data_IF_437856619832
#
_entry.id   IF_437856619832
#
_cell.length_a   1.000
_cell.length_b   1.000
_cell.length_c   1.000
_cell.angle_alpha   90.00
_cell.angle_beta   90.00
_cell.angle_gamma   90.00
#
_symmetry.space_group_name_H-M   'P 1'
#
loop_
_entity.id
_entity.type
_entity.pdbx_description
1 polymer ?
#
# COMPACT_ATOMS: atom_id res chain seq x y z
N UNK A 1 26.71 -7.43 6.58
CA UNK A 1 25.56 -6.54 7.18
C UNK A 1 25.18 -6.65 8.46
N UNK A 2 25.32 -6.18 9.65
CA UNK A 2 24.74 -6.22 11.26
C UNK A 2 23.58 -6.44 11.00
N UNK A 3 23.14 -7.53 10.99
CA UNK A 3 21.20 -7.93 10.77
C UNK A 3 20.51 -7.48 11.50
N UNK A 4 21.29 -7.26 13.16
CA UNK A 4 20.29 -6.73 14.54
C UNK A 4 20.57 -5.40 13.93
N UNK A 5 21.09 -4.38 13.90
CA UNK A 5 21.45 -2.98 13.16
C UNK A 5 20.50 -2.27 12.20
N UNK A 6 20.44 -3.45 11.00
CA UNK A 6 19.87 -2.96 9.92
C UNK A 6 18.41 -3.14 10.91
N UNK A 7 17.89 -4.46 11.65
CA UNK A 7 16.54 -4.26 11.52
C UNK A 7 15.69 -3.64 12.63
N UNK A 8 16.61 -3.07 13.37
CA UNK A 8 15.96 -1.78 14.79
C UNK A 8 16.46 -0.35 13.83
N UNK A 9 16.94 0.03 12.51
CA UNK A 9 16.90 0.75 11.79
C UNK A 9 15.71 1.18 10.63
N UNK A 10 15.81 0.06 10.18
CA UNK A 10 14.14 -0.47 9.50
C UNK A 10 13.10 -0.55 10.47
N UNK A 11 12.88 -1.12 11.43
CA UNK A 11 11.81 -0.47 12.39
C UNK A 11 11.75 0.69 13.01
N UNK A 12 12.67 1.39 13.59
CA UNK A 12 12.55 2.77 13.64
C UNK A 12 12.20 3.81 12.43
N UNK A 13 12.42 3.49 11.62
CA UNK A 13 12.13 4.26 10.49
C UNK A 13 10.56 4.05 9.82
N UNK A 14 10.40 3.08 9.53
CA UNK A 14 9.13 2.58 9.18
C UNK A 14 7.78 2.66 10.46
N UNK A 15 8.22 2.76 11.19
CA UNK A 15 7.87 3.25 12.75
C UNK A 15 7.16 4.98 12.55
N UNK A 16 8.04 5.68 12.28
CA UNK A 16 7.78 7.47 12.00
C UNK A 16 7.43 7.35 10.92
N UNK A 17 7.69 6.85 10.27
CA UNK A 17 6.99 7.28 8.50
C UNK A 17 5.58 6.39 8.79
N UNK A 18 5.17 5.53 9.16
CA UNK A 18 3.91 5.45 9.56
C UNK A 18 3.38 6.06 10.46
N UNK A 19 3.94 6.19 11.57
CA UNK A 19 3.33 6.75 12.46
C UNK A 19 2.73 8.21 12.32
N UNK A 20 3.71 9.02 11.47
CA UNK A 20 3.40 10.36 10.87
C UNK A 20 2.60 10.48 10.11
N UNK A 21 2.64 9.38 9.24
CA UNK A 21 1.06 9.25 7.97
C UNK A 21 -0.51 9.29 8.64
N UNK A 22 -0.28 8.60 9.63
CA UNK A 22 -1.25 8.02 10.66
C UNK A 22 -1.93 8.84 11.22
N UNK A 23 -0.68 9.81 12.13
CA UNK A 23 -1.10 11.45 12.55
C UNK A 23 -2.46 12.25 12.07
N UNK A 24 -1.66 12.11 10.75
CA UNK A 24 -2.45 13.25 10.10
C UNK A 24 -3.87 13.06 9.22
N UNK A 25 -3.59 11.48 8.47
CA UNK A 25 -4.69 11.03 7.16
C UNK A 25 -4.98 10.21 8.39
N UNK A 26 -4.95 9.81 9.64
CA UNK A 26 -5.68 8.82 10.18
C UNK A 26 -5.25 7.35 9.74
N UNK A 27 -5.48 5.89 10.40
CA UNK A 27 -5.06 4.70 9.77
C UNK A 27 -5.65 4.31 8.71
N UNK A 28 -4.80 3.60 7.29
CA UNK A 28 -5.10 3.85 6.18
C UNK A 28 -4.65 2.56 6.49
N UNK A 29 -6.07 1.02 5.78
CA UNK A 29 -5.74 0.11 5.89
C UNK A 29 -5.28 -0.73 3.56
N UNK A 30 -5.21 -1.75 4.13
CA UNK A 30 -4.61 -2.23 2.78
C UNK A 30 -3.61 -2.32 1.83
N UNK A 31 -3.46 -0.58 1.79
CA UNK A 31 -2.24 -0.02 0.67
C UNK A 31 -1.08 -0.56 0.70
N UNK A 32 -0.70 -0.66 2.36
CA UNK A 32 0.69 -1.20 2.98
C UNK A 32 0.73 -2.47 2.39
N UNK A 33 0.09 -3.44 2.09
CA UNK A 33 -0.42 -4.88 1.86
C UNK A 33 -0.16 -5.18 -0.01
N UNK A 34 -1.14 -4.41 -0.62
CA UNK A 34 -1.51 -4.30 -1.69
C UNK A 34 -0.71 -3.65 -2.80
N UNK A 35 -0.28 -2.66 -2.73
CA UNK A 35 0.70 -2.02 -3.17
C UNK A 35 2.47 -3.15 -3.61
N UNK A 36 2.73 -3.70 -2.59
CA UNK A 36 4.55 -4.35 -3.16
C UNK A 36 4.11 -5.62 -3.73
N UNK A 37 2.93 -6.29 -3.59
CA UNK A 37 2.40 -7.29 -4.24
C UNK A 37 2.08 -7.17 -5.55
N UNK A 38 1.46 -5.96 -5.98
CA UNK A 38 1.22 -5.20 -7.35
C UNK A 38 2.85 -5.53 -7.81
N UNK A 39 3.21 -4.48 -7.55
CA UNK A 39 4.85 -4.09 -8.04
C UNK A 39 5.41 -5.13 -8.53
N UNK A 40 5.51 -5.90 -7.20
CA UNK A 40 6.07 -7.39 -7.18
C UNK A 40 6.04 -8.29 -8.31
N UNK A 41 4.79 -8.35 -8.75
CA UNK A 41 4.04 -9.36 -9.88
C UNK A 41 3.78 -8.25 -11.65
N UNK A 42 3.90 -6.84 -11.57
CA UNK A 42 4.44 -6.30 -12.38
C UNK A 42 5.76 -6.05 -12.73
N UNK A 43 6.67 -5.97 -11.95
CA UNK A 43 8.42 -6.13 -12.34
C UNK A 43 8.74 -7.42 -12.65
N UNK A 44 8.47 -8.71 -12.20
CA UNK A 44 8.50 -9.82 -12.08
C UNK A 44 9.94 -9.73 -11.53
N UNK A 45 10.39 -8.74 -10.53
CA UNK A 45 11.52 -8.79 -9.72
C UNK A 45 11.27 -8.98 -7.93
N UNK A 46 12.92 -9.17 -7.72
CA UNK A 46 12.88 -9.15 -6.17
C UNK A 46 14.00 -8.51 -5.84
N UNK A 47 14.49 -7.11 -6.63
CA UNK A 47 15.77 -6.69 -6.52
C UNK A 47 14.81 -5.54 -5.76
N UNK A 48 15.10 -5.29 -4.57
CA UNK A 48 14.92 -4.02 -3.85
C UNK A 48 15.20 -2.57 -4.47
N UNK A 49 16.39 -2.62 -5.16
CA UNK A 49 16.59 -1.22 -5.78
C UNK A 49 15.61 -1.01 -6.68
N UNK A 50 14.91 -1.72 -7.77
CA UNK A 50 13.94 -1.50 -8.49
C UNK A 50 12.26 -1.52 -7.80
N UNK A 51 12.60 -2.39 -6.50
CA UNK A 51 11.15 -2.51 -5.74
C UNK A 51 10.73 -1.59 -4.94
N UNK A 52 11.85 -0.61 -4.38
CA UNK A 52 11.36 0.43 -3.52
C UNK A 52 10.97 1.44 -3.96
N UNK A 53 11.76 2.14 -5.24
CA UNK A 53 10.92 3.01 -6.01
C UNK A 53 9.99 2.64 -6.46
N UNK A 54 9.35 1.56 -7.10
CA UNK A 54 8.05 1.22 -7.97
C UNK A 54 7.34 1.32 -6.81
N UNK A 55 7.27 0.82 -5.53
CA UNK A 55 6.42 0.79 -4.17
C UNK A 55 5.79 2.06 -4.35
N UNK A 56 7.24 2.99 -3.82
CA UNK A 56 6.77 4.40 -3.62
C UNK A 56 5.78 5.07 -4.99
N UNK A 57 6.27 5.30 -5.93
CA UNK A 57 5.32 5.15 -7.18
C UNK A 57 3.76 4.85 -7.39
N UNK A 58 3.56 3.85 -7.47
CA UNK A 58 2.47 3.05 -7.62
C UNK A 58 1.85 3.17 -6.39
N UNK A 59 2.27 3.38 -5.23
CA UNK A 59 1.32 3.27 -3.95
C UNK A 59 0.54 5.16 -3.95
N UNK A 60 1.77 6.28 -4.19
CA UNK A 60 1.37 6.94 -4.75
C UNK A 60 0.07 7.66 -5.93
N UNK A 61 0.46 7.36 -6.68
CA UNK A 61 -0.70 6.77 -7.45
C UNK A 61 -2.21 6.33 -7.15
N UNK A 62 -1.69 4.92 -6.68
CA UNK A 62 -2.79 4.00 -6.23
C UNK A 62 -3.40 5.69 -4.99
N UNK A 63 -3.02 6.21 -3.72
CA UNK A 63 -3.51 6.92 -2.95
C UNK A 63 -4.25 8.14 -3.51
N UNK A 64 -3.74 8.67 -4.28
CA UNK A 64 -4.28 9.52 -5.05
C UNK A 64 -5.90 9.60 -5.96
N UNK A 65 -5.36 8.60 -6.60
CA UNK A 65 -6.86 7.87 -7.32
C UNK A 65 -7.80 7.51 -6.35
N UNK A 66 -7.59 7.00 -5.16
CA UNK A 66 -8.50 6.92 -3.99
C UNK A 66 -9.17 8.43 -3.20
N UNK A 67 -8.25 9.09 -3.30
CA UNK A 67 -8.40 10.64 -2.82
C UNK A 67 -9.81 11.67 -3.76
N UNK A 68 -8.97 11.11 -5.22
CA UNK A 68 -9.92 11.73 -5.75
C UNK A 68 -11.27 10.79 -6.32
N UNK A 69 -11.20 9.96 -6.07
CA UNK A 69 -12.69 9.00 -5.89
C UNK A 69 -13.55 9.27 -4.44
N UNK A 70 -12.73 9.95 -3.58
CA UNK A 70 -13.31 10.10 -2.34
C UNK A 70 -14.01 11.77 -2.44
N UNK A 71 -13.85 12.53 -3.12
CA UNK A 71 -13.84 13.37 -3.68
C UNK A 71 -15.17 13.87 -4.06
N UNK A 72 -14.90 12.89 -5.24
CA UNK A 72 -15.53 13.00 -6.45
C UNK A 72 -17.24 12.77 -5.86
N UNK A 73 -17.84 12.38 -5.36
CA UNK A 73 -19.22 12.74 -4.57
C UNK A 73 -19.40 13.95 -4.22
N UNK A 74 -20.00 14.99 -5.13
CA UNK A 74 -19.90 16.30 -4.85
C UNK A 74 -21.26 16.49 -3.72
N UNK A 75 -21.35 15.75 -2.85
CA UNK A 75 -22.52 16.17 -1.69
C UNK A 75 -21.64 15.88 -0.47
N UNK A 76 -22.54 17.28 0.28
CA UNK A 76 -22.07 17.66 1.79
C UNK A 76 -21.67 16.86 2.76
N UNK A 77 -21.70 15.06 2.14
CA UNK A 77 -21.16 14.33 3.34
C UNK A 77 -19.69 13.83 2.55
N UNK A 78 -18.66 14.10 3.34
CA UNK A 78 -16.91 13.86 2.99
C UNK A 78 -17.23 12.32 3.25
N UNK A 79 -17.09 11.33 2.43
CA UNK A 79 -16.49 10.18 2.89
C UNK A 79 -15.12 10.12 3.25
N UNK A 80 -15.27 9.37 4.45
CA UNK A 80 -13.70 8.73 5.06
C UNK A 80 -12.91 7.84 3.94
N UNK A 81 -11.81 8.41 3.83
CA UNK A 81 -11.43 7.98 2.70
C UNK A 81 -10.71 6.46 3.32
N UNK A 82 -11.12 6.31 3.98
CA UNK A 82 -10.48 4.74 4.74
C UNK A 82 -11.59 4.17 4.18
N UNK A 83 -12.75 4.51 4.39
CA UNK A 83 -14.06 3.38 3.55
C UNK A 83 -13.74 2.90 2.07
N UNK A 84 -13.31 4.25 1.40
CA UNK A 84 -13.33 3.92 0.00
C UNK A 84 -11.73 3.63 -0.53
N UNK A 85 -10.80 3.52 0.40
CA UNK A 85 -9.46 2.41 0.38
C UNK A 85 -9.80 1.41 0.83
N UNK A 86 -10.66 0.88 1.50
CA UNK A 86 -10.62 -0.79 2.12
C UNK A 86 -11.70 -0.85 1.19
N UNK A 87 -12.72 -0.66 0.31
CA UNK A 87 -13.59 -0.49 -0.51
C UNK A 87 -12.92 -1.20 -1.73
N UNK A 88 -12.27 -0.40 -2.37
CA UNK A 88 -10.99 -0.74 -3.62
C UNK A 88 -9.61 -1.76 -3.05
N UNK A 89 -9.11 -1.72 -1.86
CA UNK A 89 -8.08 -2.31 -1.44
C UNK A 89 -8.61 -3.72 -1.01
N UNK A 90 -9.80 -4.17 -0.46
CA UNK A 90 -9.87 -5.72 -0.09
C UNK A 90 -9.97 -6.54 -1.16
N UNK A 91 -11.05 -5.99 -2.40
CA UNK A 91 -11.11 -6.41 -4.13
C UNK A 91 -9.73 -6.73 -4.47
N UNK A 92 -8.29 -5.86 -4.48
CA UNK A 92 -7.28 -5.70 -5.17
C UNK A 92 -6.34 -6.84 -4.44
N UNK A 93 -6.60 -7.10 -2.71
CA UNK A 93 -5.63 -7.92 -1.78
C UNK A 93 -6.36 -9.24 -2.15
N UNK A 94 -7.86 -9.41 -2.18
CA UNK A 94 -8.62 -10.98 -2.51
C UNK A 94 -7.92 -11.38 -4.20
N UNK A 95 -8.03 -10.46 -4.89
CA UNK A 95 -7.73 -10.76 -6.38
C UNK A 95 -6.21 -11.22 -6.12
N UNK A 96 -5.38 -10.47 -5.91
CA UNK A 96 -3.93 -10.94 -5.64
C UNK A 96 -3.74 -12.20 -5.22
N UNK A 97 -4.47 -12.85 -3.74
CA UNK A 97 -4.28 -14.07 -3.37
C UNK A 97 -5.08 -15.24 -3.90
N UNK A 98 -6.09 -14.52 -4.93
CA UNK A 98 -6.86 -15.52 -5.83
C UNK A 98 -5.76 -16.24 -6.94
N UNK A 99 -5.07 -14.77 -7.67
CA UNK A 99 -4.71 -15.03 -8.58
C UNK A 99 -3.15 -15.94 -8.42
N UNK A 100 -2.42 -15.72 -7.04
CA UNK A 100 -1.53 -17.20 -7.02
C UNK A 100 -1.62 -18.43 -6.71
N UNK A 101 -2.90 -18.77 -6.25
CA UNK A 101 -3.79 -20.19 -6.03
C UNK A 101 -3.73 -20.86 -7.54
N UNK A 102 -3.05 -20.10 -8.61
CA UNK A 102 -3.20 -20.49 -10.19
C UNK A 102 -1.88 -21.83 -10.28
N UNK A 103 -0.85 -21.42 -9.21
CA UNK A 103 0.19 -21.96 -9.19
C UNK A 103 0.58 -23.36 -7.78
N UNK A 104 0.16 -24.93 -8.72
CA UNK A 104 0.46 -25.85 -7.98
C UNK A 104 -1.08 -26.49 -7.13
N UNK A 105 -1.77 -26.99 -7.99
CA UNK A 105 -2.16 -28.41 -7.97
C UNK A 105 -1.89 -28.37 -9.77
#
# INVERSE_FOLDING_TARGET
>A
VAIRRSRYLIIAATGLLAGSVTAFAGPIAFIGLAVPHLTKQIFNTTDHRVLVPAVLLYGAILLLLCDTLAQLPASAYVLPINAITSIIGAPVVIWLLVRKKKMLF
#
